data_IF_712820607046
#
_entry.id   IF_712820607046
#
_cell.length_a   1.000
_cell.length_b   1.000
_cell.length_c   1.000
_cell.angle_alpha   90.00
_cell.angle_beta   90.00
_cell.angle_gamma   90.00
#
_symmetry.space_group_name_H-M   'P 1'
#
loop_
_entity.id
_entity.type
_entity.pdbx_description
1 polymer ?
#
# COMPACT_ATOMS: atom_id res chain seq x y z
N UNK A 1 -15.56 21.39 59.18
CA UNK A 1 -16.03 22.18 57.91
C UNK A 1 -15.93 20.85 56.86
N UNK A 2 -17.08 20.08 56.76
CA UNK A 2 -18.25 20.04 56.26
C UNK A 2 -17.74 19.43 54.77
N UNK A 3 -18.12 18.10 54.21
CA UNK A 3 -19.05 18.04 53.43
C UNK A 3 -19.44 18.59 52.44
N UNK A 4 -18.62 18.50 50.68
CA UNK A 4 -19.29 18.29 49.57
C UNK A 4 -18.47 17.54 48.63
N UNK A 5 -18.73 15.96 48.97
CA UNK A 5 -19.10 15.20 47.57
C UNK A 5 -20.30 15.80 46.68
N UNK A 6 -20.05 15.48 45.39
CA UNK A 6 -20.94 15.74 44.53
C UNK A 6 -21.09 17.09 43.60
N UNK A 7 -21.12 16.54 42.52
CA UNK A 7 -21.63 17.12 41.41
C UNK A 7 -20.88 18.72 40.61
N UNK A 8 -20.32 17.61 39.68
CA UNK A 8 -20.42 18.30 38.15
C UNK A 8 -19.80 17.58 37.29
N UNK A 9 -19.26 17.02 36.76
CA UNK A 9 -19.99 16.23 35.22
C UNK A 9 -20.63 17.86 34.84
N UNK A 10 -20.33 18.06 33.83
CA UNK A 10 -20.88 18.76 32.17
C UNK A 10 -20.02 19.38 31.80
N UNK A 11 -19.89 19.30 30.09
CA UNK A 11 -19.63 20.44 28.99
C UNK A 11 -18.18 21.04 29.39
N UNK A 12 -17.03 20.42 28.61
CA UNK A 12 -16.48 21.37 27.48
C UNK A 12 -15.47 20.52 27.01
N UNK A 13 -16.28 19.51 26.02
CA UNK A 13 -16.19 20.43 24.59
C UNK A 13 -15.01 21.29 24.15
N UNK A 14 -13.80 20.83 23.63
CA UNK A 14 -12.69 21.32 23.70
C UNK A 14 -12.70 20.69 22.44
N UNK A 15 -13.14 20.98 20.76
CA UNK A 15 -13.11 20.16 19.88
C UNK A 15 -11.60 20.29 19.36
N UNK A 16 -10.70 19.75 18.73
CA UNK A 16 -9.75 19.38 18.46
C UNK A 16 -9.97 19.13 17.03
N UNK A 17 -10.16 20.54 16.01
CA UNK A 17 -10.00 20.62 14.92
C UNK A 17 -8.50 20.30 14.00
N UNK A 18 -9.24 19.35 13.26
CA UNK A 18 -7.94 19.17 11.91
C UNK A 18 -6.25 18.78 12.22
N UNK A 19 -6.28 17.56 12.44
CA UNK A 19 -5.33 16.26 11.29
C UNK A 19 -5.50 15.53 10.45
N UNK A 20 -6.33 16.07 9.44
CA UNK A 20 -6.29 14.92 8.48
C UNK A 20 -4.94 14.88 7.66
N UNK A 21 -3.97 14.23 8.67
CA UNK A 21 -3.28 13.91 8.01
C UNK A 21 -3.37 13.01 6.98
N UNK A 22 -2.66 13.27 5.56
CA UNK A 22 -3.59 12.38 4.12
C UNK A 22 -2.98 11.29 4.54
N UNK A 23 -4.10 10.37 3.91
CA UNK A 23 -3.86 9.35 3.56
C UNK A 23 -2.75 9.24 2.28
N UNK A 24 -1.33 8.99 2.43
CA UNK A 24 -0.31 8.66 1.81
C UNK A 24 -1.29 7.56 1.26
N UNK A 25 -1.35 7.86 -0.15
CA UNK A 25 -1.88 6.67 -1.23
C UNK A 25 -0.74 6.55 -1.63
N UNK A 26 0.35 5.13 -1.25
CA UNK A 26 1.41 4.39 -1.23
C UNK A 26 0.92 3.80 -2.79
N UNK A 27 1.09 5.17 -3.69
CA UNK A 27 1.25 4.70 -5.19
C UNK A 27 2.34 3.84 -5.48
N UNK A 28 2.22 2.80 -5.24
CA UNK A 28 3.27 1.92 -5.36
C UNK A 28 3.49 2.10 -7.17
N UNK A 29 4.38 3.17 -7.49
CA UNK A 29 4.38 3.64 -8.87
C UNK A 29 5.51 2.08 -9.40
N UNK A 30 5.03 1.55 -9.51
CA UNK A 30 5.67 0.09 -10.10
C UNK A 30 6.19 0.57 -11.71
N UNK A 31 7.16 1.43 -11.67
CA UNK A 31 7.85 2.39 -12.79
C UNK A 31 8.49 1.19 -13.88
N UNK A 32 8.30 -0.18 -12.97
CA UNK A 32 8.85 -1.13 -13.96
C UNK A 32 8.37 -0.96 -15.82
N UNK A 33 8.92 -0.43 -16.31
CA UNK A 33 8.69 -0.50 -17.73
C UNK A 33 7.96 -2.02 -18.31
N UNK A 34 7.76 -1.99 -19.05
CA UNK A 34 7.08 -3.28 -20.11
C UNK A 34 8.40 -4.16 -20.28
N UNK A 35 9.61 -3.74 -20.95
CA UNK A 35 10.82 -4.24 -20.99
C UNK A 35 11.67 -4.60 -19.90
N UNK A 36 11.96 -3.60 -18.54
CA UNK A 36 12.06 -3.92 -17.10
C UNK A 36 11.49 -5.89 -17.28
N UNK A 37 10.34 -5.50 -16.88
CA UNK A 37 9.61 -6.66 -16.29
C UNK A 37 10.26 -7.95 -17.63
N UNK A 38 9.83 -7.84 -18.99
CA UNK A 38 10.33 -8.69 -19.74
C UNK A 38 12.17 -9.43 -19.44
N UNK A 39 12.75 -8.34 -18.71
CA UNK A 39 14.14 -8.51 -18.66
C UNK A 39 14.25 -9.76 -17.40
N UNK A 40 13.34 -9.01 -16.25
CA UNK A 40 13.36 -9.44 -15.12
C UNK A 40 12.98 -11.23 -15.12
N UNK A 41 11.78 -11.47 -16.36
CA UNK A 41 10.88 -12.41 -16.61
C UNK A 41 11.84 -13.60 -16.92
N UNK A 42 12.69 -12.71 -18.29
CA UNK A 42 13.51 -14.09 -18.65
C UNK A 42 14.78 -14.68 -17.59
N UNK A 43 15.03 -13.47 -16.53
CA UNK A 43 16.43 -13.60 -15.96
C UNK A 43 15.99 -15.03 -14.96
N UNK A 44 14.75 -14.68 -14.47
CA UNK A 44 14.21 -16.01 -13.63
C UNK A 44 13.55 -17.10 -14.40
N UNK A 45 13.82 -17.10 -15.44
CA UNK A 45 13.97 -18.19 -16.66
C UNK A 45 15.25 -19.27 -16.49
N UNK A 46 16.26 -17.99 -16.56
CA UNK A 46 17.28 -18.33 -16.75
C UNK A 46 18.50 -19.13 -15.50
N UNK A 47 17.83 -18.35 -14.54
CA UNK A 47 17.98 -18.70 -13.21
C UNK A 47 17.35 -20.28 -12.59
N UNK A 48 16.39 -20.77 -13.37
CA UNK A 48 15.21 -21.87 -13.33
C UNK A 48 14.44 -21.61 -12.05
N UNK A 49 13.68 -20.56 -11.87
CA UNK A 49 13.01 -20.15 -10.82
C UNK A 49 11.66 -20.58 -11.80
N UNK A 50 11.31 -20.27 -12.70
CA UNK A 50 10.03 -20.67 -13.54
C UNK A 50 10.61 -21.52 -15.03
N UNK A 51 9.48 -22.17 -14.88
CA UNK A 51 9.32 -22.96 -16.16
C UNK A 51 9.57 -22.05 -17.62
N UNK A 52 9.96 -22.98 -18.43
CA UNK A 52 9.83 -22.09 -19.98
C UNK A 52 8.08 -21.99 -20.03
N UNK A 53 6.87 -22.94 -20.41
CA UNK A 53 6.36 -22.31 -19.74
C UNK A 53 5.49 -21.37 -19.46
N UNK A 54 6.07 -21.02 -18.24
CA UNK A 54 5.83 -20.35 -17.23
C UNK A 54 6.08 -19.00 -18.02
N UNK A 55 7.08 -18.60 -18.11
CA UNK A 55 7.61 -17.78 -18.69
C UNK A 55 7.10 -17.17 -20.61
N UNK A 56 6.86 -18.19 -21.22
CA UNK A 56 5.62 -17.75 -22.43
C UNK A 56 4.42 -17.15 -21.99
N UNK A 57 3.43 -17.50 -21.01
CA UNK A 57 2.49 -16.99 -20.62
C UNK A 57 2.72 -15.85 -20.28
N UNK A 58 3.69 -15.55 -19.25
CA UNK A 58 3.47 -14.32 -18.36
C UNK A 58 4.14 -13.43 -19.29
N UNK A 59 5.19 -13.47 -20.30
CA UNK A 59 5.83 -12.99 -21.53
C UNK A 59 4.88 -12.36 -22.36
N UNK A 60 3.59 -13.34 -22.79
CA UNK A 60 2.03 -12.62 -23.84
C UNK A 60 1.39 -11.74 -23.19
N UNK A 61 1.19 -11.99 -21.43
CA UNK A 61 0.04 -11.37 -20.80
C UNK A 61 0.96 -9.91 -20.61
N UNK A 62 2.15 -9.88 -20.47
CA UNK A 62 2.96 -8.61 -20.32
C UNK A 62 2.82 -7.78 -21.55
N UNK A 63 2.51 -8.31 -23.19
CA UNK A 63 2.95 -7.89 -23.90
C UNK A 63 1.46 -7.32 -24.66
N UNK A 64 0.37 -8.12 -24.04
CA UNK A 64 -0.56 -7.60 -24.08
C UNK A 64 -1.45 -6.79 -23.72
N UNK A 65 -0.30 -6.17 -22.73
CA UNK A 65 -0.85 -4.84 -21.80
C UNK A 65 -0.90 -3.17 -22.34
#
# INVERSE_FOLDING_TARGET
MTRTLAAALVLSLAAAPLTACGSTATTQVDTATTGQQLIDLKRALDEGVISKSEYERKRKDILRK
#
